data_IF_493481527348
#
_entry.id   IF_493481527348
#
_cell.length_a   1.000
_cell.length_b   1.000
_cell.length_c   1.000
_cell.angle_alpha   90.00
_cell.angle_beta   90.00
_cell.angle_gamma   90.00
#
_symmetry.space_group_name_H-M   'P 1'
#
loop_
_entity.id
_entity.type
_entity.pdbx_description
1 polymer ?
#
# COMPACT_ATOMS: atom_id res chain seq x y z
N UNK A 1 14.24 14.46 -9.80
CA UNK A 1 13.13 13.78 -10.75
C UNK A 1 12.72 12.79 -9.95
N UNK A 2 11.48 12.89 -9.18
CA UNK A 2 10.89 11.91 -8.95
C UNK A 2 10.23 11.10 -9.92
N UNK A 3 10.44 10.08 -10.07
CA UNK A 3 10.27 8.77 -11.34
C UNK A 3 8.32 8.47 -10.52
N UNK A 4 7.68 8.36 -11.38
CA UNK A 4 6.21 7.61 -10.68
C UNK A 4 6.42 6.27 -9.96
N UNK A 5 6.05 6.73 -8.37
CA UNK A 5 6.46 5.71 -8.03
C UNK A 5 5.63 4.54 -8.40
N UNK A 6 5.82 3.20 -8.02
CA UNK A 6 5.31 1.86 -8.68
C UNK A 6 4.15 1.59 -8.32
N UNK A 7 3.48 0.75 -9.06
CA UNK A 7 1.97 0.22 -8.13
C UNK A 7 1.82 -1.31 -8.35
N UNK A 8 1.39 -1.77 -8.11
CA UNK A 8 0.90 -3.40 -7.53
C UNK A 8 -0.48 -3.53 -8.06
N UNK A 9 -0.76 -4.32 -9.24
CA UNK A 9 -2.43 -4.20 -9.68
C UNK A 9 -2.47 -5.35 -9.60
N UNK A 10 -3.72 -6.05 -8.86
CA UNK A 10 -4.03 -7.48 -8.71
C UNK A 10 -5.38 -7.84 -9.34
N UNK A 11 -5.60 -8.62 -10.46
CA UNK A 11 -6.25 -9.03 -10.64
C UNK A 11 -6.76 -10.47 -11.39
N UNK A 12 -8.01 -10.36 -11.48
CA UNK A 12 -8.29 -12.01 -11.99
C UNK A 12 -7.78 -12.76 -13.64
N UNK A 13 -6.84 -13.65 -13.69
CA UNK A 13 -6.45 -14.33 -14.81
C UNK A 13 -7.37 -14.08 -16.23
N UNK A 14 -8.45 -14.96 -15.44
CA UNK A 14 -9.35 -15.41 -16.67
C UNK A 14 -10.47 -14.42 -17.07
N UNK A 15 -10.99 -13.54 -15.84
CA UNK A 15 -11.93 -12.80 -16.53
C UNK A 15 -11.25 -11.25 -16.11
N UNK A 16 -9.91 -10.84 -16.42
CA UNK A 16 -9.41 -9.37 -16.32
C UNK A 16 -10.03 -8.72 -15.20
N UNK A 17 -11.04 -8.76 -14.40
CA UNK A 17 -11.40 -8.25 -13.60
C UNK A 17 -10.28 -7.88 -12.31
N UNK A 18 -10.14 -6.63 -12.23
CA UNK A 18 -9.54 -6.39 -11.08
C UNK A 18 -9.91 -6.37 -9.72
N UNK A 19 -9.05 -6.70 -9.06
CA UNK A 19 -9.97 -7.06 -7.43
C UNK A 19 -9.00 -5.89 -6.35
N UNK A 20 -7.97 -5.53 -6.73
CA UNK A 20 -7.12 -4.09 -5.75
C UNK A 20 -6.15 -3.84 -6.76
N UNK A 21 -5.69 -2.18 -6.01
CA UNK A 21 -4.35 -1.91 -6.47
C UNK A 21 -3.87 -1.12 -5.36
N UNK A 22 -2.66 -1.62 -5.54
CA UNK A 22 -1.72 -0.89 -3.98
C UNK A 22 -1.01 -0.10 -5.09
N UNK A 23 -1.16 1.51 -4.56
CA UNK A 23 -0.38 2.68 -4.77
C UNK A 23 0.78 3.20 -4.01
N UNK A 24 1.55 4.05 -4.76
CA UNK A 24 1.95 4.99 -3.33
C UNK A 24 1.52 6.19 -3.42
N UNK A 25 0.12 6.41 -3.85
CA UNK A 25 -0.52 7.67 -3.58
C UNK A 25 -1.39 8.16 -2.74
N UNK A 26 -0.13 7.28 -1.36
CA UNK A 26 -0.86 7.96 -0.05
C UNK A 26 -0.13 8.55 0.83
N UNK A 27 1.17 9.47 0.13
CA UNK A 27 2.24 10.06 0.87
C UNK A 27 1.47 12.10 0.88
N UNK A 28 -0.11 12.22 0.79
CA UNK A 28 0.13 13.69 1.14
C UNK A 28 -0.05 13.47 2.89
N UNK A 29 0.58 14.59 3.11
CA UNK A 29 0.79 15.43 4.55
C UNK A 29 -0.65 15.09 5.09
N UNK A 30 -1.76 14.61 5.87
CA UNK A 30 -2.50 15.17 6.67
C UNK A 30 -3.53 15.80 5.77
N UNK A 31 -3.89 15.56 4.59
CA UNK A 31 -5.21 16.51 4.41
C UNK A 31 -5.54 15.83 2.72
N UNK A 32 -7.08 15.66 2.76
CA UNK A 32 -7.62 15.77 1.07
C UNK A 32 -7.20 14.57 0.62
N UNK A 33 -7.79 13.24 1.40
CA UNK A 33 -8.63 12.27 0.59
C UNK A 33 -9.67 12.59 -0.44
N UNK A 34 -8.97 12.49 -1.89
CA UNK A 34 -10.08 12.29 -3.15
C UNK A 34 -10.30 10.72 -3.00
N UNK A 35 -11.23 10.49 -2.17
CA UNK A 35 -11.83 9.13 -2.66
C UNK A 35 -12.79 9.13 -3.44
N UNK A 36 -12.64 8.58 -4.65
CA UNK A 36 -13.96 8.37 -6.12
C UNK A 36 -14.11 6.85 -5.41
N UNK A 37 -14.98 6.88 -4.37
CA UNK A 37 -16.23 6.01 -4.21
C UNK A 37 -16.98 5.73 -2.82
N UNK A 38 -17.31 6.94 -2.72
CA UNK A 38 -18.80 6.38 -1.26
C UNK A 38 -17.89 5.83 -0.04
N UNK A 39 -17.49 6.68 0.85
CA UNK A 39 -17.39 6.70 2.20
C UNK A 39 -18.07 7.77 2.80
N UNK A 40 -19.49 7.05 3.32
CA UNK A 40 -20.73 7.89 4.56
C UNK A 40 -19.74 8.21 5.81
N UNK A 41 -19.92 9.77 5.90
CA UNK A 41 -19.52 10.13 7.04
C UNK A 41 -19.61 9.61 8.39
N UNK A 42 -18.67 9.41 9.16
CA UNK A 42 -18.58 8.63 10.80
C UNK A 42 -17.19 9.42 11.18
N UNK A 43 -17.38 10.48 11.57
CA UNK A 43 -16.18 11.52 12.92
C UNK A 43 -15.15 10.80 13.59
N UNK A 44 -13.93 10.09 13.47
CA UNK A 44 -13.31 9.40 14.50
C UNK A 44 -11.89 10.40 15.24
N UNK A 45 -12.37 10.56 16.26
CA UNK A 45 -11.61 11.71 16.65
C UNK A 45 -10.93 10.79 17.96
N UNK A 46 -9.76 10.65 17.52
CA UNK A 46 -8.66 9.66 18.68
C UNK A 46 -7.52 10.71 18.63
N UNK A 47 -6.93 11.59 19.37
CA UNK A 47 -5.71 11.94 19.75
C UNK A 47 -5.07 11.45 20.52
N UNK A 48 -3.61 11.32 20.39
CA UNK A 48 -2.35 11.61 21.17
C UNK A 48 -2.55 9.50 21.51
N UNK A 49 -0.34 9.33 21.43
CA UNK A 49 0.07 8.45 21.96
C UNK A 49 0.32 7.36 20.68
N UNK A 50 1.62 7.30 20.35
CA UNK A 50 2.52 6.62 20.90
C UNK A 50 4.19 7.08 19.78
N UNK A 51 4.91 7.77 20.27
CA UNK A 51 6.26 7.99 19.57
C UNK A 51 7.32 7.17 20.15
N UNK A 52 6.98 5.61 19.64
CA UNK A 52 7.93 4.82 19.94
C UNK A 52 8.00 3.87 18.74
N UNK A 53 9.39 3.78 18.40
CA UNK A 53 10.29 2.90 17.77
C UNK A 53 9.03 2.31 16.33
N UNK A 54 8.78 3.01 15.64
CA UNK A 54 7.99 2.13 14.32
C UNK A 54 9.19 2.63 13.29
N UNK A 55 9.75 1.82 12.84
CA UNK A 55 9.99 1.47 11.41
C UNK A 55 8.90 2.04 10.61
N UNK A 56 8.53 2.99 10.05
CA UNK A 56 7.48 3.39 9.15
C UNK A 56 8.25 3.45 8.08
N UNK A 57 8.65 2.33 7.14
CA UNK A 57 8.45 2.46 5.75
C UNK A 57 6.87 3.12 4.81
N UNK A 58 7.51 3.81 4.20
CA UNK A 58 6.22 4.76 3.35
C UNK A 58 5.59 3.72 2.29
N UNK A 59 4.47 3.38 1.99
CA UNK A 59 3.78 2.79 0.65
C UNK A 59 4.84 2.99 -0.31
N UNK A 60 5.82 4.44 -0.52
CA UNK A 60 6.49 4.66 -1.65
C UNK A 60 7.60 4.33 -1.63
N UNK A 61 8.23 4.09 -0.54
CA UNK A 61 9.30 3.00 -0.19
C UNK A 61 9.11 1.54 -0.61
N UNK A 62 8.19 1.22 0.12
CA UNK A 62 7.79 0.12 -0.25
C UNK A 62 7.71 -0.38 -1.71
N UNK A 63 7.69 0.51 -2.24
CA UNK A 63 7.12 0.27 -3.55
C UNK A 63 8.26 0.44 -4.53
N UNK A 64 9.31 0.81 -4.31
CA UNK A 64 10.75 1.74 -4.92
C UNK A 64 11.12 0.16 -4.88
N UNK A 65 11.64 1.02 -6.15
CA UNK A 65 12.37 -0.68 -6.71
C UNK A 65 12.50 -2.41 -5.85
N UNK A 66 11.16 -2.77 -6.27
CA UNK A 66 10.77 -4.24 -5.74
C UNK A 66 11.45 -5.10 -6.47
N UNK A 67 12.71 -5.92 -6.18
CA UNK A 67 13.22 -6.79 -7.23
C UNK A 67 12.78 -8.49 -6.68
N UNK A 68 11.89 -8.93 -5.99
CA UNK A 68 11.04 -9.94 -5.37
C UNK A 68 9.56 -9.57 -4.98
N UNK A 69 8.56 -10.79 -5.54
CA UNK A 69 7.52 -10.82 -5.19
C UNK A 69 7.05 -12.42 -5.20
N UNK A 70 6.12 -12.43 -4.21
CA UNK A 70 5.53 -13.59 -4.03
C UNK A 70 4.43 -13.67 -3.51
N UNK A 71 3.25 -14.59 -3.75
CA UNK A 71 1.76 -14.64 -3.42
C UNK A 71 1.39 -16.14 -2.63
N UNK A 72 1.00 -15.55 -1.78
CA UNK A 72 0.39 -16.46 -0.53
C UNK A 72 -1.25 -16.49 -0.72
N UNK A 73 -1.49 -17.73 -1.37
CA UNK A 73 -2.82 -17.91 -1.65
C UNK A 73 -3.72 -17.97 -0.71
N UNK A 74 -2.98 -19.05 0.39
CA UNK A 74 -4.27 -19.34 1.65
C UNK A 74 -4.75 -18.10 2.36
N UNK A 75 -3.28 -17.21 2.09
CA UNK A 75 -3.49 -15.87 3.36
C UNK A 75 -4.32 -14.82 2.60
N UNK A 76 -4.01 -15.13 1.34
CA UNK A 76 -4.04 -13.94 0.08
C UNK A 76 -3.66 -11.89 0.37
N UNK A 77 -2.29 -12.63 0.57
CA UNK A 77 -1.35 -11.99 0.98
C UNK A 77 0.13 -11.44 0.00
N UNK A 78 0.49 -10.46 -0.35
CA UNK A 78 1.69 -10.38 -1.23
C UNK A 78 2.54 -10.24 -0.54
N UNK A 79 4.02 -10.63 -0.77
CA UNK A 79 5.01 -10.33 -0.35
C UNK A 79 6.09 -9.37 -1.25
N UNK A 80 6.68 -8.70 -0.61
CA UNK A 80 7.33 -8.00 -2.06
C UNK A 80 8.69 -7.32 -1.17
N UNK A 81 9.68 -7.63 -1.91
CA UNK A 81 11.28 -7.27 -1.32
C UNK A 81 11.70 -6.44 -2.42
N UNK A 82 12.56 -5.40 -1.71
CA UNK A 82 13.18 -3.97 -2.56
C UNK A 82 14.52 -4.68 -2.24
N UNK A 83 15.53 -2.77 -2.99
CA UNK A 83 16.38 -3.48 -3.61
C UNK A 83 17.85 -3.06 -1.92
N UNK A 84 16.54 -2.40 -0.95
CA UNK A 84 17.31 -2.06 0.44
C UNK A 84 16.93 -3.47 0.97
N UNK A 85 16.57 -4.15 0.74
CA UNK A 85 16.43 -5.72 1.39
C UNK A 85 15.18 -5.58 2.49
N UNK A 86 14.32 -5.07 2.09
CA UNK A 86 13.20 -4.42 3.20
C UNK A 86 12.18 -5.82 2.63
N UNK A 87 11.61 -6.50 3.32
CA UNK A 87 9.98 -7.31 2.93
C UNK A 87 8.90 -6.79 4.02
N UNK A 88 7.94 -6.48 2.42
CA UNK A 88 6.97 -5.45 2.75
C UNK A 88 5.92 -6.66 2.49
N UNK A 89 4.45 -6.73 3.45
CA UNK A 89 3.26 -7.19 3.07
C UNK A 89 2.14 -6.34 3.08
N UNK A 90 1.62 -7.15 2.02
CA UNK A 90 0.27 -6.56 1.34
C UNK A 90 -1.20 -7.36 1.53
N UNK A 91 -1.73 -7.54 2.81
CA UNK A 91 -3.10 -7.85 3.08
C UNK A 91 -3.88 -7.31 2.15
N UNK A 92 -5.08 -8.33 1.26
CA UNK A 92 -6.34 -7.63 0.21
C UNK A 92 -7.63 -7.77 1.34
#
# INVERSE_FOLDING_TARGET
MFGAVGSINISNILTGKCLAKINACNTLPLGECSCSASCGGRNCNSKKRIKASRIRSTVAEALEDITALFYDEERNEIYTGNRLGLVHVWSN
#
